data_IF_609486096655
#
_entry.id   IF_609486096655
#
_cell.length_a   1.000
_cell.length_b   1.000
_cell.length_c   1.000
_cell.angle_alpha   90.00
_cell.angle_beta   90.00
_cell.angle_gamma   90.00
#
_symmetry.space_group_name_H-M   'P 1'
#
loop_
_entity.id
_entity.type
_entity.pdbx_description
1 polymer ?
#
# COMPACT_ATOMS: atom_id res chain seq x y z
N UNK A 1 -5.62 4.42 21.03
CA UNK A 1 -6.49 3.99 19.34
C UNK A 1 -5.09 3.51 19.20
N UNK A 2 -5.51 3.06 17.73
CA UNK A 2 -4.66 1.93 17.20
C UNK A 2 -5.15 2.43 16.11
N UNK A 3 -3.70 2.66 14.90
CA UNK A 3 -3.98 3.00 13.41
C UNK A 3 -3.21 1.99 12.27
N UNK A 4 -4.23 1.77 11.08
CA UNK A 4 -3.41 1.15 10.34
C UNK A 4 -4.00 2.26 8.63
N UNK A 5 -3.16 2.24 7.80
CA UNK A 5 -3.06 2.83 6.69
C UNK A 5 -2.68 2.14 5.45
N UNK A 6 -3.40 2.27 4.24
CA UNK A 6 -2.80 1.83 3.13
C UNK A 6 -2.58 3.22 1.94
N UNK A 7 -1.35 3.14 1.32
CA UNK A 7 -1.49 3.76 0.50
C UNK A 7 -2.04 3.76 -0.86
N UNK A 8 -2.40 4.47 -1.59
CA UNK A 8 -2.97 4.33 -2.72
C UNK A 8 -4.23 3.43 -3.31
N UNK A 9 -4.76 3.76 -1.74
CA UNK A 9 -6.09 2.67 -1.53
C UNK A 9 -7.61 2.82 -2.06
N UNK A 10 -7.83 3.91 -2.76
CA UNK A 10 -9.20 4.29 -3.69
C UNK A 10 -9.67 3.16 -4.43
N UNK A 11 -8.65 1.93 -4.62
CA UNK A 11 -9.25 1.39 -6.00
C UNK A 11 -8.10 0.10 -5.69
N UNK A 12 -8.87 -1.12 -6.46
CA UNK A 12 -8.23 -2.35 -6.89
C UNK A 12 -7.60 -2.56 -5.36
N UNK A 13 -6.09 -3.64 -5.40
CA UNK A 13 -6.10 -4.08 -4.46
C UNK A 13 -5.83 -3.25 -2.78
N UNK A 14 -5.37 -2.33 -2.73
CA UNK A 14 -5.35 -1.63 -1.98
C UNK A 14 -6.79 -1.11 -1.59
N UNK A 15 -7.93 -1.01 -1.87
CA UNK A 15 -9.45 -0.69 -1.39
C UNK A 15 -9.63 -2.00 -0.45
N UNK A 16 -9.28 -3.32 -1.65
CA UNK A 16 -9.38 -4.44 -0.73
C UNK A 16 -8.84 -4.21 0.46
N UNK A 17 -7.66 -4.38 0.56
CA UNK A 17 -7.01 -4.41 1.98
C UNK A 17 -7.64 -3.80 3.13
N UNK A 18 -7.91 -2.07 2.48
CA UNK A 18 -8.70 -1.18 3.60
C UNK A 18 -9.74 -2.15 3.69
N UNK A 19 -10.83 -2.68 2.67
CA UNK A 19 -12.32 -3.47 3.52
C UNK A 19 -11.86 -4.61 4.30
N UNK A 20 -11.18 -5.08 4.12
CA UNK A 20 -10.39 -6.60 5.03
C UNK A 20 -9.96 -5.67 6.30
N UNK A 21 -9.21 -4.98 6.23
CA UNK A 21 -8.85 -4.54 7.97
C UNK A 21 -10.06 -3.88 8.43
N UNK A 22 -10.87 -2.96 7.75
CA UNK A 22 -11.92 -2.75 8.29
C UNK A 22 -12.86 -3.42 8.80
N UNK A 23 -13.37 -4.78 8.26
CA UNK A 23 -14.21 -6.11 8.50
C UNK A 23 -13.47 -6.67 9.55
N UNK A 24 -12.17 -6.48 10.03
CA UNK A 24 -11.45 -7.38 10.50
C UNK A 24 -11.25 -7.07 11.87
N UNK A 25 -10.53 -5.54 12.46
CA UNK A 25 -10.17 -4.86 13.18
C UNK A 25 -11.48 -4.15 13.72
N UNK A 26 -12.07 -3.44 13.14
CA UNK A 26 -12.89 -2.19 13.57
C UNK A 26 -14.06 -2.90 14.87
N UNK A 27 -14.52 -4.37 14.68
CA UNK A 27 -14.92 -5.39 15.81
C UNK A 27 -14.41 -5.07 16.94
N UNK A 28 -13.60 -4.66 17.25
CA UNK A 28 -12.60 -4.07 18.50
C UNK A 28 -12.41 -2.53 18.88
N UNK A 29 -13.49 -2.25 18.29
CA UNK A 29 -13.66 -0.73 18.77
C UNK A 29 -12.33 0.16 19.03
N UNK A 30 -10.88 -0.57 19.26
CA UNK A 30 -9.93 0.28 19.02
C UNK A 30 -8.79 0.87 18.07
N UNK A 31 -9.35 0.16 16.82
CA UNK A 31 -8.93 0.84 15.09
C UNK A 31 -9.26 2.18 14.52
N UNK A 32 -8.76 2.85 14.13
CA UNK A 32 -8.46 3.67 12.86
C UNK A 32 -8.08 3.58 11.71
N UNK A 33 -8.67 3.16 11.06
CA UNK A 33 -8.44 2.74 9.20
C UNK A 33 -8.25 3.95 8.54
N UNK A 34 -6.87 4.23 7.60
CA UNK A 34 -7.22 5.12 6.80
C UNK A 34 -7.06 4.75 5.42
N UNK A 35 -7.71 4.84 4.47
CA UNK A 35 -7.82 4.58 3.07
C UNK A 35 -7.02 6.01 2.81
N UNK A 36 -5.66 6.08 1.77
CA UNK A 36 -5.31 7.00 1.34
C UNK A 36 -5.13 7.40 0.04
N UNK A 37 -5.17 8.37 -0.45
CA UNK A 37 -5.21 8.77 -2.31
C UNK A 37 -4.43 9.75 -2.44
N UNK A 38 -3.96 9.73 -3.38
CA UNK A 38 -3.62 11.54 -4.11
C UNK A 38 -4.70 12.04 -4.21
N UNK A 39 -5.75 11.69 -5.14
CA UNK A 39 -6.61 12.15 -5.41
C UNK A 39 -7.82 12.62 -4.61
N UNK A 40 -8.40 13.75 -3.83
CA UNK A 40 -9.16 13.73 -2.60
C UNK A 40 -10.63 12.96 -3.16
N UNK A 41 -11.16 13.36 -4.19
CA UNK A 41 -12.60 13.08 -5.06
C UNK A 41 -12.76 11.45 -4.53
N UNK A 42 -11.84 11.04 -5.50
CA UNK A 42 -11.41 9.23 -5.75
C UNK A 42 -11.42 8.67 -3.92
N UNK A 43 -10.60 8.96 -3.36
CA UNK A 43 -10.10 8.91 -2.15
C UNK A 43 -11.91 8.86 -1.22
N UNK A 44 -11.93 10.20 -0.88
CA UNK A 44 -13.86 10.21 -0.46
C UNK A 44 -14.88 9.11 -1.00
N UNK A 45 -14.68 9.52 -2.39
CA UNK A 45 -15.83 8.66 -2.95
C UNK A 45 -15.96 6.54 -2.65
N UNK A 46 -14.09 6.32 -2.77
CA UNK A 46 -14.00 5.07 -1.88
C UNK A 46 -14.39 4.87 -0.41
N UNK A 47 -14.06 5.57 0.68
CA UNK A 47 -14.82 5.75 2.02
C UNK A 47 -16.43 5.76 1.75
N UNK A 48 -16.89 6.44 0.66
CA UNK A 48 -18.52 6.51 0.74
C UNK A 48 -18.97 4.49 0.14
N UNK A 49 -18.36 4.34 -1.00
CA UNK A 49 -18.86 3.38 -1.21
C UNK A 49 -18.15 2.03 0.06
N UNK A 50 -17.37 2.04 0.99
CA UNK A 50 -17.02 1.17 2.25
C UNK A 50 -18.07 1.50 3.12
N UNK A 51 -18.51 2.40 3.07
CA UNK A 51 -19.61 3.05 4.17
C UNK A 51 -20.98 2.36 3.76
N UNK A 52 -20.85 2.26 2.67
CA UNK A 52 -22.46 1.37 2.59
C UNK A 52 -22.24 0.15 2.68
N UNK A 53 -20.89 -0.51 2.89
CA UNK A 53 -21.24 -1.85 3.14
C UNK A 53 -20.84 -1.83 5.18
N UNK A 54 -20.78 -0.88 5.29
CA UNK A 54 -21.00 -0.99 7.43
C UNK A 54 -19.75 -1.06 7.62
N UNK A 55 -18.32 -0.51 6.48
CA UNK A 55 -16.99 -0.29 6.79
C UNK A 55 -16.71 1.45 7.15
N UNK A 56 -16.33 1.52 8.93
CA UNK A 56 -16.32 3.02 8.96
C UNK A 56 -14.32 3.29 8.93
N UNK A 57 -14.49 3.54 7.25
CA UNK A 57 -12.87 4.03 6.89
C UNK A 57 -12.88 5.69 6.92
N UNK A 58 -11.52 5.89 7.53
CA UNK A 58 -11.37 7.27 7.49
C UNK A 58 -10.51 7.62 6.07
N UNK A 59 -10.30 9.36 5.57
CA UNK A 59 -9.55 8.93 4.43
C UNK A 59 -8.33 10.14 4.89
N UNK A 60 -7.53 10.35 4.48
CA UNK A 60 -6.52 11.46 4.15
C UNK A 60 -5.72 11.45 3.29
N UNK A 61 -5.45 12.70 2.99
CA UNK A 61 -4.73 12.58 1.41
C UNK A 61 -3.27 12.12 1.57
N UNK A 62 -2.71 11.25 0.75
CA UNK A 62 -1.50 11.23 0.80
C UNK A 62 -1.14 10.76 -0.75
N UNK A 63 -0.02 11.93 -1.19
CA UNK A 63 0.68 11.64 -2.48
C UNK A 63 2.46 10.87 -2.09
N UNK A 64 3.01 9.85 -2.19
CA UNK A 64 3.56 9.31 -2.17
C UNK A 64 4.76 9.94 -3.05
N UNK A 65 4.88 10.56 -3.59
CA UNK A 65 5.82 11.46 -4.60
C UNK A 65 6.34 12.98 -3.99
N UNK A 66 4.70 13.40 -3.57
CA UNK A 66 4.68 14.62 -3.20
C UNK A 66 5.80 14.91 -1.24
N UNK A 67 6.45 15.58 -1.69
CA UNK A 67 7.56 15.59 -0.40
C UNK A 67 6.79 15.76 1.04
N UNK A 68 5.83 17.43 0.21
CA UNK A 68 4.79 18.24 1.05
C UNK A 68 4.12 17.47 1.68
N UNK A 69 3.23 16.52 0.91
CA UNK A 69 2.17 15.04 1.19
C UNK A 69 2.54 14.42 1.98
N UNK A 70 3.82 13.92 1.83
CA UNK A 70 4.67 13.13 3.04
C UNK A 70 4.13 13.62 4.49
N UNK A 71 5.20 14.98 4.53
CA UNK A 71 5.31 15.44 5.74
C UNK A 71 3.47 15.83 6.57
N UNK A 72 2.72 16.19 5.72
CA UNK A 72 1.54 16.32 6.25
C UNK A 72 1.04 15.53 6.70
N UNK A 73 0.64 14.22 6.08
CA UNK A 73 0.15 12.79 6.61
C UNK A 73 1.45 12.58 7.86
N UNK A 74 2.59 12.79 7.94
CA UNK A 74 3.58 12.29 9.43
C UNK A 74 3.31 13.23 10.27
N UNK A 75 2.95 14.73 10.42
CA UNK A 75 2.30 15.57 11.14
C UNK A 75 0.60 15.40 11.61
N UNK A 76 0.34 14.64 10.94
CA UNK A 76 -1.30 14.37 11.07
C UNK A 76 -1.23 12.97 12.33
N UNK A 77 -0.39 12.01 11.70
CA UNK A 77 0.14 10.53 12.11
C UNK A 77 0.45 11.28 14.01
N UNK A 78 1.42 12.08 13.73
CA UNK A 78 2.40 12.43 14.72
C UNK A 78 1.11 13.20 16.26
N UNK A 79 0.40 14.02 15.21
CA UNK A 79 -0.55 14.59 16.17
C UNK A 79 -1.72 13.70 16.60
N UNK A 80 -2.08 13.26 16.18
CA UNK A 80 -3.69 12.02 16.73
C UNK A 80 -3.04 10.48 16.84
N UNK A 81 -1.72 10.02 16.71
CA UNK A 81 -1.39 9.01 17.15
C UNK A 81 -0.17 8.91 17.68
N UNK A 82 -0.04 9.40 19.09
CA UNK A 82 1.87 9.77 19.45
C UNK A 82 2.39 8.25 20.01
N UNK A 83 1.88 6.83 19.94
CA UNK A 83 2.32 5.88 20.31
C UNK A 83 2.28 5.15 18.58
N UNK A 84 2.19 6.14 17.60
CA UNK A 84 3.19 5.65 16.40
C UNK A 84 1.51 4.88 15.67
N UNK A 85 2.62 4.21 14.56
CA UNK A 85 1.72 3.52 13.50
C UNK A 85 1.88 1.80 14.22
N UNK A 86 0.51 1.38 14.06
CA UNK A 86 0.35 -0.30 14.49
C UNK A 86 0.45 -0.99 12.52
N UNK A 87 0.09 -0.45 12.16
CA UNK A 87 -0.16 -1.14 10.49
C UNK A 87 0.19 -0.06 9.53
N UNK A 88 1.24 -0.47 8.38
CA UNK A 88 1.32 0.75 7.32
C UNK A 88 1.56 -0.54 6.12
N UNK A 89 0.55 -0.11 5.44
CA UNK A 89 0.69 -1.39 4.02
C UNK A 89 1.34 -0.40 2.74
N UNK A 90 2.15 -0.69 1.75
CA UNK A 90 3.02 0.58 1.04
C UNK A 90 2.02 -0.28 -0.01
N UNK A 91 1.43 0.13 -0.45
CA UNK A 91 0.86 -0.57 -1.59
C UNK A 91 0.15 0.65 -2.97
N UNK A 92 0.58 1.85 -2.91
CA UNK A 92 0.79 2.66 -3.89
C UNK A 92 1.86 2.01 -4.72
N UNK A 93 1.80 1.89 -5.97
CA UNK A 93 2.27 1.83 -7.08
C UNK A 93 1.97 2.85 -8.15
N UNK A 94 2.58 3.68 -8.53
CA UNK A 94 2.79 4.09 -9.79
C UNK A 94 2.78 3.56 -10.53
N UNK A 95 2.00 2.80 -11.53
CA UNK A 95 2.33 1.89 -12.61
C UNK A 95 3.44 2.93 -13.69
N UNK A 96 4.83 2.45 -13.55
CA UNK A 96 5.08 1.78 -14.30
C UNK A 96 5.16 -0.07 -14.00
N UNK A 97 5.22 -0.63 -15.34
CA UNK A 97 5.08 -2.19 -14.90
C UNK A 97 6.68 -2.91 -14.16
N UNK A 98 6.53 -2.56 -12.84
CA UNK A 98 7.60 -2.76 -11.77
C UNK A 98 7.43 -3.76 -11.57
N UNK A 99 8.37 -5.15 -12.09
CA UNK A 99 8.36 -6.49 -11.02
C UNK A 99 8.50 -6.38 -9.65
N UNK A 100 8.26 -5.97 -8.71
CA UNK A 100 8.47 -6.01 -7.44
C UNK A 100 7.71 -6.88 -6.61
N UNK A 101 7.99 -8.34 -7.06
CA UNK A 101 7.96 -9.04 -5.90
C UNK A 101 8.87 -9.56 -4.84
N UNK A 102 8.23 -8.77 -4.15
CA UNK A 102 9.81 -8.87 -2.56
C UNK A 102 9.16 -10.17 -1.93
N UNK A 103 9.68 -11.23 -2.17
CA UNK A 103 9.78 -12.73 -1.49
C UNK A 103 10.51 -12.58 -0.19
N UNK A 104 9.66 -12.80 0.59
CA UNK A 104 10.00 -12.18 2.33
C UNK A 104 9.61 -13.55 2.74
N UNK A 105 8.71 -14.35 2.37
CA UNK A 105 7.72 -15.27 2.82
C UNK A 105 8.29 -16.73 1.95
N UNK A 106 8.29 -18.16 2.85
CA UNK A 106 8.50 -19.03 2.04
C UNK A 106 7.28 -19.69 1.26
N UNK A 107 6.23 -18.97 1.86
CA UNK A 107 5.20 -19.39 0.68
C UNK A 107 5.23 -19.09 -0.55
N UNK A 108 5.48 -17.62 -0.90
CA UNK A 108 5.97 -16.91 -2.04
C UNK A 108 6.85 -17.90 -3.01
N UNK A 109 8.22 -18.52 -1.99
CA UNK A 109 8.90 -19.09 -2.74
C UNK A 109 8.32 -20.20 -3.65
N UNK A 110 7.78 -21.09 -2.38
CA UNK A 110 7.33 -22.21 -3.11
C UNK A 110 6.16 -21.65 -4.11
N UNK A 111 5.25 -20.48 -4.25
CA UNK A 111 4.30 -20.28 -5.48
C UNK A 111 5.66 -19.76 -6.50
N UNK A 112 6.15 -19.26 -6.79
CA UNK A 112 6.89 -19.14 -7.78
C UNK A 112 7.80 -20.31 -8.31
N UNK A 113 8.53 -21.10 -7.82
CA UNK A 113 8.77 -22.49 -7.85
C UNK A 113 7.67 -23.44 -8.80
N UNK A 114 6.64 -23.48 -8.38
CA UNK A 114 5.52 -24.26 -8.85
C UNK A 114 4.94 -23.57 -10.15
N UNK A 115 5.22 -22.05 -10.43
CA UNK A 115 4.60 -21.20 -11.73
C UNK A 115 6.10 -21.53 -13.20
N UNK A 116 6.85 -21.17 -12.71
CA UNK A 116 7.68 -21.21 -13.72
C UNK A 116 9.34 -21.24 -13.00
N UNK A 117 10.26 -22.50 -13.57
CA UNK A 117 11.76 -22.47 -13.15
C UNK A 117 12.38 -20.93 -13.69
N UNK A 118 12.27 -20.20 -14.89
CA UNK A 118 12.24 -19.50 -15.80
C UNK A 118 11.98 -18.15 -14.40
N UNK A 119 11.01 -17.96 -14.60
CA UNK A 119 10.22 -17.17 -13.43
C UNK A 119 10.91 -16.93 -12.04
N UNK A 120 11.03 -18.16 -11.48
CA UNK A 120 11.66 -18.43 -9.86
C UNK A 120 13.65 -17.41 -9.83
N UNK A 121 13.59 -17.79 -11.25
CA UNK A 121 15.44 -17.47 -11.39
C UNK A 121 15.65 -16.43 -11.69
N UNK A 122 14.38 -15.92 -12.59
CA UNK A 122 14.57 -14.47 -13.17
C UNK A 122 14.48 -13.43 -11.94
N UNK A 123 13.75 -13.84 -11.11
CA UNK A 123 13.10 -13.33 -9.95
C UNK A 123 13.79 -12.87 -8.74
N UNK A 124 14.33 -13.98 -8.24
CA UNK A 124 15.53 -15.14 -7.00
C UNK A 124 16.87 -14.09 -7.17
N UNK A 125 17.32 -13.99 -8.60
CA UNK A 125 19.05 -14.05 -8.73
C UNK A 125 18.86 -12.83 -8.38
N UNK A 126 20.53 -12.14 -8.15
CA UNK A 126 20.81 -10.48 -7.96
C UNK A 126 20.88 -10.00 -9.20
N UNK A 127 20.36 -8.92 -9.19
CA UNK A 127 20.37 -7.55 -10.22
C UNK A 127 22.13 -7.62 -10.52
N UNK A 128 22.08 -7.58 -11.56
CA UNK A 128 23.31 -6.85 -11.98
C UNK A 128 23.43 -5.51 -12.11
N UNK A 129 24.33 -4.28 -12.08
CA UNK A 129 24.08 -3.08 -12.12
C UNK A 129 24.12 -2.39 -13.36
N UNK A 130 24.35 -3.22 -14.78
CA UNK A 130 23.88 -2.84 -16.05
C UNK A 130 22.33 -3.44 -16.22
N UNK A 131 21.97 -4.50 -15.69
CA UNK A 131 20.51 -4.47 -15.29
C UNK A 131 19.90 -3.30 -14.69
N UNK A 132 20.06 -3.09 -13.30
CA UNK A 132 19.71 -1.79 -12.33
C UNK A 132 19.83 -0.60 -13.47
N UNK A 133 20.92 -0.29 -14.31
CA UNK A 133 21.02 1.59 -14.75
C UNK A 133 19.94 1.17 -16.07
N UNK A 134 19.52 0.24 -16.76
CA UNK A 134 18.67 -0.20 -17.71
C UNK A 134 17.25 0.18 -17.26
N UNK A 135 16.76 -0.45 -16.29
CA UNK A 135 16.08 -0.85 -15.54
C UNK A 135 15.43 1.07 -14.65
N UNK A 136 16.69 1.50 -14.07
CA UNK A 136 16.98 2.85 -13.89
C UNK A 136 16.60 4.08 -15.00
N UNK A 137 16.98 4.01 -16.17
CA UNK A 137 16.54 4.56 -17.06
C UNK A 137 15.09 4.18 -17.63
N UNK A 138 14.19 3.18 -17.64
CA UNK A 138 13.15 3.31 -18.03
C UNK A 138 12.08 3.81 -16.13
N UNK A 139 12.46 3.86 -15.92
CA UNK A 139 11.59 4.81 -14.63
C UNK A 139 11.52 6.50 -14.82
N UNK A 140 11.59 6.69 -15.31
CA UNK A 140 12.24 8.31 -15.08
C UNK A 140 11.25 9.25 -16.60
N UNK A 141 10.20 8.51 -17.02
CA UNK A 141 9.57 8.90 -18.26
C UNK A 141 8.26 8.54 -18.18
#
# INVERSE_FOLDING_TARGET
MKVAFVTGSNKGIGKAIVSKLAGTLQTTGRWDIYLTARNVERGRQACADLAKQGLDVKFHQLDITDKNSRQRFLEFINSHYPNGINVAVNNAGIAYIIRVVHLSSLLGHNALRKLSPLLYDKFTSPLTMVELQSLAIDFVR
#
